data_IF_954678424820
#
_entry.id   IF_954678424820
#
_cell.length_a   1.000
_cell.length_b   1.000
_cell.length_c   1.000
_cell.angle_alpha   90.00
_cell.angle_beta   90.00
_cell.angle_gamma   90.00
#
_symmetry.space_group_name_H-M   'P 1'
#
loop_
_entity.id
_entity.type
_entity.pdbx_description
1 polymer ?
#
# COMPACT_ATOMS: atom_id res chain seq x y z
N UNK A 1 8.38 24.55 -19.66
CA UNK A 1 9.59 24.45 -19.05
C UNK A 1 10.02 23.47 -19.10
N UNK A 2 10.52 22.53 -19.17
CA UNK A 2 11.67 21.23 -18.91
C UNK A 2 11.26 20.62 -17.65
N UNK A 3 11.87 21.32 -16.72
CA UNK A 3 12.07 20.64 -15.45
C UNK A 3 10.73 21.10 -14.83
N UNK A 4 9.87 22.13 -15.02
CA UNK A 4 8.39 22.09 -14.29
C UNK A 4 7.73 20.85 -14.53
N UNK A 5 7.92 20.53 -15.78
CA UNK A 5 7.17 19.09 -16.40
C UNK A 5 7.50 17.88 -15.74
N UNK A 6 8.82 17.75 -15.69
CA UNK A 6 10.06 17.13 -14.98
C UNK A 6 9.23 16.44 -13.23
N UNK A 7 9.08 17.68 -13.15
CA UNK A 7 8.90 17.92 -11.88
C UNK A 7 7.70 16.87 -11.38
N UNK A 8 6.71 17.56 -12.49
CA UNK A 8 5.54 17.64 -12.22
C UNK A 8 4.88 15.79 -12.59
N UNK A 9 5.54 15.42 -13.50
CA UNK A 9 5.56 14.00 -13.76
C UNK A 9 6.24 13.60 -12.80
N UNK A 10 7.23 13.80 -12.27
CA UNK A 10 8.05 12.80 -11.02
C UNK A 10 7.49 12.65 -10.07
N UNK A 11 6.50 13.95 -9.77
CA UNK A 11 5.20 14.06 -8.23
C UNK A 11 4.43 13.16 -8.40
N UNK A 12 3.98 13.10 -9.95
CA UNK A 12 2.77 12.23 -10.10
C UNK A 12 3.03 10.50 -9.66
N UNK A 13 4.16 10.44 -10.30
CA UNK A 13 5.14 9.42 -10.50
C UNK A 13 4.74 8.57 -8.78
N UNK A 14 5.56 9.43 -7.90
CA UNK A 14 5.57 9.39 -6.34
C UNK A 14 4.52 9.23 -5.65
N UNK A 15 3.27 9.23 -6.04
CA UNK A 15 2.18 9.78 -5.70
C UNK A 15 1.60 7.98 -6.32
N UNK A 16 1.59 7.75 -7.34
CA UNK A 16 0.78 6.99 -7.73
C UNK A 16 1.95 5.15 -6.95
N UNK A 17 3.22 5.59 -6.75
CA UNK A 17 3.69 4.82 -6.00
C UNK A 17 3.13 4.54 -4.53
N UNK A 18 2.94 5.43 -3.92
CA UNK A 18 2.38 5.62 -2.58
C UNK A 18 0.82 4.84 -2.66
N UNK A 19 0.48 5.14 -3.43
CA UNK A 19 -1.02 4.48 -3.51
C UNK A 19 -1.00 3.10 -3.56
N UNK A 20 -0.05 2.86 -4.50
CA UNK A 20 0.26 1.65 -4.50
C UNK A 20 0.53 0.50 -3.50
N UNK A 21 1.27 1.35 -2.96
CA UNK A 21 1.84 0.82 -1.74
C UNK A 21 1.40 0.76 -0.68
N UNK A 22 0.55 2.15 -0.65
CA UNK A 22 -0.98 1.86 0.64
C UNK A 22 -1.95 0.51 0.36
N UNK A 23 -2.05 0.42 -1.15
CA UNK A 23 -3.04 -0.89 -1.37
C UNK A 23 -2.61 -2.08 -0.80
N UNK A 24 -1.18 -2.67 -1.42
CA UNK A 24 -0.66 -3.74 -0.42
C UNK A 24 -0.35 -3.42 0.45
N UNK A 25 0.22 -2.62 1.65
CA UNK A 25 -0.16 -2.39 2.98
C UNK A 25 -1.29 -2.51 3.33
N UNK A 26 -2.36 -2.53 2.82
CA UNK A 26 -3.75 -2.77 2.83
C UNK A 26 -4.23 -4.21 2.63
N UNK A 27 -3.56 -4.79 2.31
CA UNK A 27 -3.85 -6.35 1.83
C UNK A 27 -3.15 -7.08 2.62
N UNK A 28 -1.99 -6.41 2.95
CA UNK A 28 -1.01 -7.29 3.78
C UNK A 28 -1.83 -7.03 5.68
N UNK A 29 -2.10 -5.96 5.45
CA UNK A 29 -3.13 -5.61 7.09
C UNK A 29 -4.21 -6.92 6.92
N UNK A 30 -5.07 -6.97 5.55
CA UNK A 30 -5.74 -8.30 5.91
C UNK A 30 -5.64 -9.60 6.25
N UNK A 31 -4.28 -9.45 5.48
CA UNK A 31 -3.99 -11.06 6.03
C UNK A 31 -3.61 -11.24 7.50
N UNK A 32 -2.70 -10.03 7.62
CA UNK A 32 -2.76 -10.24 9.76
C UNK A 32 -3.99 -10.73 10.09
N UNK A 33 -4.51 -10.19 9.67
CA UNK A 33 -6.15 -10.30 10.64
C UNK A 33 -7.12 -11.62 10.13
N UNK A 34 -6.74 -12.10 8.83
CA UNK A 34 -7.39 -13.52 8.83
C UNK A 34 -6.29 -14.78 9.72
N UNK A 35 -4.78 -14.11 9.48
CA UNK A 35 -4.56 -15.18 10.39
C UNK A 35 -4.58 -14.70 12.11
N UNK A 36 -4.61 -14.16 12.33
CA UNK A 36 -5.46 -13.98 13.93
C UNK A 36 -6.33 -14.57 14.26
N UNK A 37 -7.54 -14.26 13.00
CA UNK A 37 -8.40 -14.95 13.54
C UNK A 37 -8.06 -16.36 13.59
N UNK A 38 -8.05 -16.72 12.55
CA UNK A 38 -7.44 -18.24 12.22
C UNK A 38 -6.60 -19.01 13.62
N UNK A 39 -5.70 -18.35 14.18
CA UNK A 39 -5.34 -18.47 15.78
C UNK A 39 -6.39 -18.42 16.55
N UNK A 40 -7.21 -17.08 16.53
CA UNK A 40 -8.22 -17.39 18.33
C UNK A 40 -8.82 -18.85 17.67
N UNK A 41 -9.32 -19.01 16.38
CA UNK A 41 -10.46 -20.17 16.19
C UNK A 41 -9.87 -21.70 16.70
N UNK A 42 -8.32 -21.45 16.55
CA UNK A 42 -7.40 -22.48 16.58
C UNK A 42 -7.42 -23.01 18.41
N UNK A 43 -7.51 -21.68 18.71
CA UNK A 43 -6.82 -21.60 20.55
C UNK A 43 -8.12 -21.84 21.15
N UNK A 44 -9.40 -21.50 20.76
CA UNK A 44 -10.73 -21.63 21.52
C UNK A 44 -10.73 -22.94 21.71
#
# INVERSE_FOLDING_TARGET
MAEAENTDDRLRLLIERVERLEEEKKGISDDIRDVYAEAKAVGS
#
